data_IF_830454884161
#
_entry.id   IF_830454884161
#
_cell.length_a   1.000
_cell.length_b   1.000
_cell.length_c   1.000
_cell.angle_alpha   90.00
_cell.angle_beta   90.00
_cell.angle_gamma   90.00
#
_symmetry.space_group_name_H-M   'P 1'
#
loop_
_entity.id
_entity.type
_entity.pdbx_description
1 polymer ?
#
# COMPACT_ATOMS: atom_id res chain seq x y z
N UNK A 1 -15.52 0.79 5.81
CA UNK A 1 -14.49 -0.23 6.11
C UNK A 1 -14.34 -0.51 5.39
N UNK A 2 -13.26 -1.51 5.02
CA UNK A 2 -12.62 -2.57 4.24
C UNK A 2 -12.60 -3.95 4.77
N UNK A 3 -12.62 -4.85 3.72
CA UNK A 3 -12.83 -6.31 3.82
C UNK A 3 -11.35 -6.60 3.83
N UNK A 4 -10.05 -7.29 4.67
CA UNK A 4 -8.91 -7.68 4.38
C UNK A 4 -8.35 -8.97 4.49
N UNK A 5 -7.91 -9.88 3.60
CA UNK A 5 -6.90 -11.03 4.01
C UNK A 5 -6.01 -10.74 4.47
N UNK A 6 -5.80 -11.09 5.73
CA UNK A 6 -4.02 -10.80 6.07
C UNK A 6 -4.03 -12.05 6.24
N UNK A 7 -2.35 -12.52 5.61
CA UNK A 7 -1.58 -14.19 5.69
C UNK A 7 0.17 -13.77 5.96
N UNK A 8 0.38 -15.01 6.24
CA UNK A 8 2.06 -14.87 6.14
C UNK A 8 2.85 -13.74 6.67
N UNK A 9 2.31 -13.33 8.21
CA UNK A 9 2.59 -12.76 8.59
C UNK A 9 3.37 -13.87 10.47
N UNK A 10 5.02 -13.85 10.53
CA UNK A 10 5.41 -14.57 11.32
C UNK A 10 5.44 -13.65 12.38
N UNK A 11 5.93 -14.55 14.06
CA UNK A 11 5.99 -13.58 14.95
C UNK A 11 6.52 -12.96 14.87
N UNK A 12 6.53 -11.54 15.59
CA UNK A 12 5.41 -11.18 16.95
C UNK A 12 4.36 -10.73 15.69
N UNK A 13 4.12 -10.70 14.91
CA UNK A 13 3.15 -10.65 13.69
C UNK A 13 2.09 -11.36 13.49
N UNK A 14 1.91 -12.73 13.75
CA UNK A 14 1.82 -14.01 14.03
C UNK A 14 -0.21 -13.48 13.91
N UNK A 15 -0.40 -12.96 15.25
CA UNK A 15 -1.88 -12.73 15.71
C UNK A 15 -2.54 -11.38 14.83
N UNK A 16 -1.98 -11.10 13.45
CA UNK A 16 -2.62 -10.89 12.31
C UNK A 16 -3.32 -11.17 11.35
N UNK A 17 -2.68 -12.35 10.91
CA UNK A 17 -3.29 -13.23 10.33
C UNK A 17 -4.83 -13.88 10.09
N UNK A 18 -5.51 -13.05 9.85
CA UNK A 18 -7.30 -13.02 9.70
C UNK A 18 -7.93 -13.24 8.39
N UNK A 19 -8.35 -13.85 7.67
CA UNK A 19 -9.35 -14.35 6.67
C UNK A 19 -10.90 -13.09 6.93
N UNK A 20 -11.16 -12.42 5.49
CA UNK A 20 -12.21 -11.68 6.04
C UNK A 20 -12.32 -10.67 7.25
N UNK A 21 -11.11 -10.12 7.53
CA UNK A 21 -11.37 -9.16 8.47
C UNK A 21 -11.64 -7.72 8.40
N UNK A 22 -12.49 -7.36 8.74
CA UNK A 22 -12.99 -5.68 8.34
C UNK A 22 -12.27 -4.98 9.47
N UNK A 23 -11.25 -4.24 8.48
CA UNK A 23 -10.95 -3.16 8.92
C UNK A 23 -11.25 -1.95 9.34
N UNK A 24 -11.53 -1.28 10.34
CA UNK A 24 -11.80 0.16 10.45
C UNK A 24 -11.31 1.56 9.46
N UNK A 25 -11.68 1.67 7.98
CA UNK A 25 -10.98 2.50 7.57
C UNK A 25 -12.15 3.46 7.29
N UNK A 26 -12.33 4.13 7.85
CA UNK A 26 -13.36 5.42 7.43
C UNK A 26 -13.12 6.73 5.96
N UNK A 27 -13.91 7.10 5.43
CA UNK A 27 -13.15 7.92 4.36
C UNK A 27 -12.21 9.27 4.43
N UNK A 28 -12.75 9.47 5.47
CA UNK A 28 -12.01 10.42 5.83
C UNK A 28 -10.44 9.79 6.76
N UNK A 29 -10.01 8.81 7.15
CA UNK A 29 -8.99 8.06 7.64
C UNK A 29 -8.26 8.09 6.49
N UNK A 30 -8.65 7.09 5.41
CA UNK A 30 -8.25 6.78 3.92
C UNK A 30 -8.28 8.79 3.05
N UNK A 31 -8.77 9.01 3.13
CA UNK A 31 -8.31 10.85 2.33
C UNK A 31 -7.09 11.11 3.14
N UNK A 32 -6.76 11.40 4.40
CA UNK A 32 -6.03 11.57 4.95
C UNK A 32 -4.37 10.85 5.08
N UNK A 33 -4.68 9.43 4.70
CA UNK A 33 -3.46 8.37 4.15
C UNK A 33 -3.06 8.95 3.30
N UNK A 34 -4.22 8.96 2.03
CA UNK A 34 -3.40 9.46 0.70
C UNK A 34 -2.96 10.78 0.38
N UNK A 35 -3.35 11.79 1.56
CA UNK A 35 -2.48 12.90 1.74
C UNK A 35 -1.10 12.97 2.33
N UNK A 36 -0.70 12.00 3.34
CA UNK A 36 0.16 11.88 4.09
C UNK A 36 1.37 10.65 2.93
N UNK A 37 0.62 9.76 2.40
CA UNK A 37 1.77 8.53 2.45
C UNK A 37 2.87 9.22 1.32
N UNK A 38 3.65 8.42 0.97
CA UNK A 38 4.80 9.00 0.73
C UNK A 38 5.87 10.10 1.48
N UNK A 39 5.70 10.40 2.32
CA UNK A 39 6.14 11.73 3.38
C UNK A 39 6.91 10.88 4.54
N UNK A 40 7.54 11.32 5.00
CA UNK A 40 8.85 10.95 6.26
C UNK A 40 7.92 11.59 7.52
N UNK A 41 7.24 12.03 7.62
CA UNK A 41 6.94 13.49 8.44
C UNK A 41 6.13 14.58 8.61
N UNK A 42 5.63 14.80 9.44
CA UNK A 42 4.56 16.12 9.38
C UNK A 42 5.23 17.31 8.68
N UNK A 43 6.62 17.49 8.68
CA UNK A 43 7.55 18.35 7.87
C UNK A 43 7.42 18.16 6.79
N UNK A 44 7.50 16.68 6.23
CA UNK A 44 7.40 16.44 4.55
C UNK A 44 6.51 16.53 4.37
N UNK A 45 5.28 16.70 4.57
CA UNK A 45 3.97 16.83 4.33
C UNK A 45 3.51 18.19 4.47
N UNK A 46 4.17 19.09 4.90
CA UNK A 46 3.88 20.41 5.18
C UNK A 46 4.80 21.08 3.53
N UNK A 47 5.93 20.63 3.41
CA UNK A 47 7.09 20.75 2.38
C UNK A 47 5.92 20.52 1.24
N UNK A 48 5.12 19.49 0.94
CA UNK A 48 4.16 19.55 -0.61
C UNK A 48 3.35 20.75 -0.56
N UNK A 49 2.90 21.76 0.28
CA UNK A 49 1.98 22.64 -0.18
C UNK A 49 1.06 22.24 0.09
N UNK A 50 -0.19 23.21 0.27
CA UNK A 50 -1.43 23.26 0.67
C UNK A 50 -2.58 22.94 -0.97
N UNK A 51 -2.14 23.29 -2.15
CA UNK A 51 -2.87 22.45 -2.82
C UNK A 51 -2.84 21.49 -3.43
N UNK A 52 -1.42 21.12 -3.17
CA UNK A 52 -1.03 19.43 -3.01
C UNK A 52 -1.95 18.48 -2.50
N UNK A 53 -1.63 19.25 -1.21
CA UNK A 53 -2.59 18.39 -0.07
C UNK A 53 -4.25 18.50 -0.24
N UNK A 54 -4.45 19.61 -0.70
CA UNK A 54 -6.43 19.87 -1.22
C UNK A 54 -6.56 19.25 -2.67
N UNK A 55 -5.53 19.12 -3.41
CA UNK A 55 -5.87 17.88 -4.84
C UNK A 55 -6.09 16.73 -3.85
N UNK A 56 -5.23 15.97 -3.44
CA UNK A 56 -5.11 14.27 -2.67
C UNK A 56 -6.41 14.25 -2.08
N UNK A 57 -6.93 14.83 -1.05
CA UNK A 57 -8.46 15.12 -0.44
C UNK A 57 -8.97 14.89 -1.65
N UNK A 58 -8.99 16.23 -2.75
CA UNK A 58 -10.33 15.96 -3.07
C UNK A 58 -10.67 15.05 -4.58
N UNK A 59 -9.44 14.47 -4.63
CA UNK A 59 -9.27 13.24 -5.24
C UNK A 59 -9.63 12.02 -4.70
N UNK A 60 -9.39 11.85 -3.60
CA UNK A 60 -10.33 10.65 -2.75
C UNK A 60 -11.73 10.98 -2.26
N UNK A 61 -12.05 12.11 -2.06
CA UNK A 61 -13.30 12.38 -1.54
C UNK A 61 -14.25 12.45 -2.99
N UNK A 62 -14.04 12.68 -3.97
CA UNK A 62 -14.64 12.57 -5.24
C UNK A 62 -14.77 11.17 -5.81
N UNK A 63 -14.02 10.02 -5.28
CA UNK A 63 -13.90 9.35 -5.98
C UNK A 63 -14.10 7.76 -4.95
N UNK A 64 -14.15 8.19 -3.99
CA UNK A 64 -14.57 7.21 -3.02
C UNK A 64 -16.06 7.36 -1.97
N UNK A 65 -16.91 6.31 -2.06
CA UNK A 65 -18.25 6.57 -1.33
C UNK A 65 -18.43 5.19 -0.36
N UNK A 66 -19.86 5.61 0.92
CA UNK A 66 -19.63 4.91 1.52
C UNK A 66 -21.08 3.78 1.53
N UNK A 67 -21.11 2.86 0.63
CA UNK A 67 -22.22 1.81 0.83
C UNK A 67 -22.20 0.67 1.64
N UNK A 68 -23.54 0.96 2.58
CA UNK A 68 -23.65 -0.38 3.34
C UNK A 68 -22.32 -0.75 4.33
N UNK A 69 -21.65 0.51 4.69
CA UNK A 69 -20.88 0.52 6.05
C UNK A 69 -19.05 0.67 5.25
N UNK A 70 -19.22 -0.23 3.88
CA UNK A 70 -18.14 -0.27 3.16
C UNK A 70 -17.35 0.36 2.22
N UNK A 71 -16.50 0.79 1.89
CA UNK A 71 -16.04 1.86 1.07
C UNK A 71 -15.73 1.36 -0.46
N UNK A 72 -16.42 2.38 -1.45
CA UNK A 72 -16.36 1.66 -2.54
C UNK A 72 -15.80 2.95 -3.52
N UNK A 73 -15.40 2.71 -4.83
CA UNK A 73 -15.59 3.41 -5.74
C UNK A 73 -16.85 4.06 -6.74
N UNK A 74 -16.99 5.40 -6.79
CA UNK A 74 -18.23 6.05 -6.86
C UNK A 74 -18.59 5.55 -8.50
N UNK A 75 -19.97 5.43 -8.81
CA UNK A 75 -20.05 4.99 -10.36
C UNK A 75 -19.19 6.11 -11.24
N UNK A 76 -19.54 7.62 -11.10
CA UNK A 76 -18.46 8.23 -12.30
C UNK A 76 -16.97 7.77 -12.44
N UNK A 77 -16.25 7.20 -11.51
CA UNK A 77 -15.38 6.50 -11.68
C UNK A 77 -15.03 5.70 -12.77
N UNK A 78 -15.89 5.04 -12.98
CA UNK A 78 -16.11 4.06 -14.31
C UNK A 78 -15.94 4.85 -15.57
N UNK A 79 -16.63 5.98 -16.00
CA UNK A 79 -16.71 6.68 -17.00
C UNK A 79 -15.69 7.38 -17.42
N UNK A 80 -14.21 7.57 -16.01
CA UNK A 80 -13.26 8.08 -16.33
C UNK A 80 -12.52 7.46 -17.63
N UNK A 81 -11.37 7.96 -18.14
CA UNK A 81 -10.46 7.69 -19.33
C UNK A 81 -9.67 6.71 -17.98
N UNK A 82 -8.64 6.06 -19.33
CA UNK A 82 -7.85 4.53 -18.77
C UNK A 82 -6.68 5.29 -17.80
N UNK A 83 -5.92 6.47 -18.17
CA UNK A 83 -5.19 7.08 -17.28
C UNK A 83 -5.53 7.93 -16.18
N UNK A 84 -6.94 8.36 -16.13
CA UNK A 84 -7.11 8.63 -14.98
C UNK A 84 -7.83 8.13 -14.26
N UNK A 85 -8.41 6.84 -14.47
CA UNK A 85 -8.25 5.30 -13.68
C UNK A 85 -7.76 4.87 -12.43
N UNK A 86 -6.28 5.09 -13.52
CA UNK A 86 -4.94 4.42 -13.46
C UNK A 86 -4.37 5.51 -12.14
N UNK A 87 -4.45 6.78 -12.44
CA UNK A 87 -4.02 7.93 -11.09
C UNK A 87 -4.75 7.35 -9.82
N UNK A 88 -6.33 7.47 -10.22
CA UNK A 88 -7.09 7.31 -8.96
C UNK A 88 -6.62 6.24 -8.13
N UNK A 89 -6.39 5.10 -9.25
CA UNK A 89 -6.31 3.74 -8.28
C UNK A 89 -5.28 3.75 -7.82
N UNK A 90 -4.22 4.08 -8.51
CA UNK A 90 -2.74 4.28 -7.59
C UNK A 90 -2.80 5.20 -6.37
N UNK A 91 -3.17 6.24 -6.40
CA UNK A 91 -3.46 6.91 -5.12
C UNK A 91 -4.04 6.51 -4.07
N UNK A 92 -5.70 5.92 -4.33
CA UNK A 92 -5.74 5.15 -3.36
C UNK A 92 -5.43 3.91 -2.68
N UNK A 93 -4.53 3.18 -3.41
CA UNK A 93 -4.10 1.83 -3.00
C UNK A 93 -2.62 1.96 -2.18
N UNK A 94 -2.45 3.32 -2.87
CA UNK A 94 -1.52 4.16 -1.40
C UNK A 94 -1.40 4.38 -0.09
N UNK A 95 -2.71 5.11 -0.36
CA UNK A 95 -3.76 5.62 0.96
C UNK A 95 -4.34 4.58 2.04
N UNK A 96 -4.56 3.40 0.93
CA UNK A 96 -5.14 2.34 1.98
C UNK A 96 -3.65 1.37 2.44
N UNK A 97 -2.93 1.45 1.77
CA UNK A 97 -1.37 0.67 2.19
C UNK A 97 -1.27 1.61 3.93
N UNK A 98 -0.75 2.28 3.44
CA UNK A 98 -0.65 3.66 4.82
C UNK A 98 -1.52 3.43 5.51
N UNK A 99 -3.03 3.32 5.61
CA UNK A 99 -3.89 3.14 6.74
C UNK A 99 -3.79 1.87 7.39
N UNK A 100 -3.56 0.90 6.19
CA UNK A 100 -3.43 -0.68 7.18
C UNK A 100 -2.21 -0.74 8.22
N UNK A 101 -0.69 0.39 7.39
CA UNK A 101 0.39 0.33 8.20
C UNK A 101 0.45 0.52 9.59
N UNK A 102 -0.60 2.31 9.70
CA UNK A 102 -0.72 2.48 10.91
C UNK A 102 -1.76 1.53 11.66
N UNK A 103 -2.82 0.88 11.04
CA UNK A 103 -3.55 0.36 11.96
C UNK A 103 -2.94 -1.08 12.49
N UNK A 104 -2.42 -2.17 11.63
CA UNK A 104 -2.11 -3.26 11.73
C UNK A 104 -0.59 -3.63 12.48
N UNK A 105 0.25 -2.32 12.06
CA UNK A 105 1.58 -2.48 12.54
C UNK A 105 1.95 -1.50 13.30
N UNK A 106 1.06 -0.09 13.66
CA UNK A 106 1.50 1.03 14.38
C UNK A 106 2.57 1.68 13.35
N UNK A 107 2.49 1.62 12.41
CA UNK A 107 3.56 2.44 11.79
C UNK A 107 2.83 3.87 11.38
N UNK A 108 3.34 5.14 12.27
CA UNK A 108 2.63 6.36 11.39
C UNK A 108 2.88 6.70 9.95
N UNK A 109 4.46 6.63 9.93
CA UNK A 109 4.61 7.19 8.15
C UNK A 109 5.33 6.18 7.44
N UNK A 110 4.67 6.15 5.89
CA UNK A 110 5.27 5.44 5.26
C UNK A 110 5.93 6.49 3.93
N UNK A 111 7.64 6.18 3.36
CA UNK A 111 7.63 7.49 3.40
C UNK A 111 8.02 6.47 1.64
N UNK A 112 8.09 7.07 0.13
CA UNK A 112 8.61 6.62 -0.89
C UNK A 112 9.99 6.07 -0.52
N UNK A 113 10.33 4.67 -0.68
CA UNK A 113 11.40 3.78 -0.50
C UNK A 113 12.76 4.73 -1.36
N UNK A 114 12.49 4.85 -2.65
CA UNK A 114 13.22 6.35 -3.13
C UNK A 114 13.90 7.12 -2.99
N UNK A 115 13.42 7.81 -1.44
CA UNK A 115 13.89 9.01 -0.83
C UNK A 115 14.86 8.39 0.17
N UNK A 116 15.22 7.34 0.38
CA UNK A 116 16.06 6.45 1.74
C UNK A 116 17.19 5.88 0.74
N UNK A 117 18.97 7.26 0.64
CA UNK A 117 19.56 6.57 0.17
C UNK A 117 20.29 5.05 0.70
N UNK A 118 19.58 4.64 2.26
CA UNK A 118 20.70 3.50 2.87
C UNK A 118 19.56 2.26 2.39
N UNK A 119 18.78 2.73 1.46
CA UNK A 119 18.25 0.79 0.78
C UNK A 119 18.98 0.20 0.08
N UNK A 120 19.49 -0.78 0.69
CA UNK A 120 20.40 -2.33 -0.59
C UNK A 120 19.05 -2.96 -1.01
N UNK A 121 19.03 -2.96 -2.48
CA UNK A 121 18.38 -3.31 -2.89
C UNK A 121 18.83 -4.50 -3.77
N UNK A 122 18.64 -5.77 -4.11
CA UNK A 122 19.29 -6.70 -4.92
C UNK A 122 19.16 -6.05 -6.40
N UNK A 123 20.50 -5.92 -6.92
CA UNK A 123 20.70 -5.29 -8.09
C UNK A 123 21.50 -6.20 -9.10
N UNK A 124 21.36 -6.27 -10.40
CA UNK A 124 22.12 -7.18 -11.10
C UNK A 124 21.59 -8.61 -11.56
N UNK A 125 20.58 -8.87 -12.05
CA UNK A 125 20.74 -10.20 -12.54
C UNK A 125 20.18 -11.40 -11.50
N UNK A 126 20.42 -10.95 -9.84
CA UNK A 126 20.29 -11.93 -8.71
C UNK A 126 19.12 -11.76 -8.31
N UNK A 127 17.60 -12.10 -8.73
CA UNK A 127 16.88 -11.37 -8.27
C UNK A 127 16.70 -12.45 -6.73
N UNK A 128 16.32 -11.59 -6.01
CA UNK A 128 15.72 -12.55 -5.03
C UNK A 128 14.79 -13.34 -4.84
N UNK A 129 14.80 -14.60 -4.57
CA UNK A 129 13.47 -15.50 -4.58
C UNK A 129 12.35 -14.86 -3.64
N UNK A 130 10.95 -15.19 -3.70
CA UNK A 130 10.29 -14.50 -3.56
C UNK A 130 10.25 -14.84 -1.97
N UNK A 131 9.86 -14.29 -1.33
CA UNK A 131 9.44 -14.55 -0.07
C UNK A 131 8.24 -16.22 0.09
N UNK A 132 7.36 -16.03 -0.78
CA UNK A 132 6.14 -16.69 -0.80
C UNK A 132 5.72 -16.62 -2.49
N UNK A 133 5.82 -17.82 -2.84
CA UNK A 133 5.20 -18.27 -4.42
C UNK A 133 4.00 -18.94 -3.90
N UNK A 134 2.72 -17.68 -4.74
CA UNK A 134 1.28 -18.54 -4.29
C UNK A 134 0.76 -18.55 -5.88
N UNK A 135 1.17 -17.76 -6.70
CA UNK A 135 0.66 -17.24 -8.44
C UNK A 135 2.05 -17.21 -9.19
N UNK A 136 2.20 -17.15 -10.33
CA UNK A 136 3.07 -17.07 -11.47
C UNK A 136 3.32 -16.03 -11.95
N UNK A 137 4.37 -15.41 -12.31
CA UNK A 137 4.45 -13.91 -12.97
C UNK A 137 5.96 -13.76 -13.54
N UNK A 138 5.65 -13.01 -15.31
CA UNK A 138 6.76 -12.96 -15.78
C UNK A 138 7.52 -11.72 -15.78
N UNK A 139 6.76 -11.08 -14.69
CA UNK A 139 7.24 -9.64 -14.62
C UNK A 139 8.95 -9.45 -13.93
N UNK A 140 9.80 -9.25 -14.21
CA UNK A 140 11.09 -8.28 -13.26
C UNK A 140 10.41 -7.66 -11.88
N UNK A 141 11.10 -8.44 -10.90
CA UNK A 141 10.80 -7.06 -9.51
C UNK A 141 11.09 -5.72 -9.45
N UNK A 142 10.34 -5.10 -9.45
CA UNK A 142 11.38 -3.57 -9.32
C UNK A 142 11.77 -3.59 -7.62
N UNK A 143 11.83 -2.21 -7.62
CA UNK A 143 12.11 -1.17 -6.01
C UNK A 143 10.70 -1.81 -5.65
N UNK A 144 10.42 -1.99 -4.48
CA UNK A 144 8.90 -1.82 -4.13
C UNK A 144 8.62 0.14 -3.39
N UNK A 145 7.09 0.34 -3.62
CA UNK A 145 7.07 1.41 -3.41
C UNK A 145 7.38 2.19 -1.73
N UNK A 146 7.28 1.73 -0.77
CA UNK A 146 7.12 2.65 0.52
C UNK A 146 8.37 1.46 1.40
N UNK A 147 8.72 2.47 2.24
CA UNK A 147 9.59 2.58 3.89
C UNK A 147 8.46 2.62 5.01
N UNK A 148 8.82 1.90 6.07
CA UNK A 148 8.07 2.94 7.34
C UNK A 148 9.27 2.49 8.47
N UNK A 149 9.25 2.69 9.52
CA UNK A 149 9.64 2.43 10.92
C UNK A 149 8.44 2.13 12.11
N UNK A 150 9.14 1.04 12.65
CA UNK A 150 7.92 0.98 13.72
C UNK A 150 8.86 2.10 14.96
N UNK A 151 8.04 1.90 16.40
CA UNK A 151 8.59 2.69 17.65
C UNK A 151 10.36 1.94 17.79
N UNK A 152 11.05 1.17 17.41
CA UNK A 152 11.65 0.28 17.71
C UNK A 152 12.98 0.70 16.73
N UNK A 153 12.63 1.25 16.10
CA UNK A 153 13.39 1.43 14.47
C UNK A 153 13.41 0.39 13.64
N UNK A 154 12.91 -0.22 13.80
CA UNK A 154 12.75 -1.74 12.73
C UNK A 154 12.34 -1.57 11.38
N UNK A 155 12.81 -1.28 10.05
CA UNK A 155 12.48 -1.15 8.48
C UNK A 155 10.89 -2.15 8.43
N UNK A 156 10.18 -1.45 8.30
CA UNK A 156 9.11 -2.46 7.21
C UNK A 156 8.92 -1.90 6.03
N UNK A 157 8.89 -2.63 5.14
CA UNK A 157 8.58 -2.54 3.34
C UNK A 157 7.26 -2.73 3.20
N UNK A 158 6.57 -1.71 2.18
CA UNK A 158 5.01 -1.55 1.79
C UNK A 158 5.14 -1.98 0.16
N UNK A 159 4.91 -3.17 -0.96
CA UNK A 159 3.98 -2.68 -2.10
C UNK A 159 3.43 -2.10 -1.72
N UNK A 160 2.34 -1.28 -2.61
CA UNK A 160 0.66 -1.10 -2.94
C UNK A 160 0.34 -1.39 -4.48
N UNK A 161 -0.66 -1.95 -4.22
CA UNK A 161 -1.49 -2.46 -5.71
C UNK A 161 -3.04 -1.87 -5.47
N UNK A 162 -3.23 -0.76 -6.46
CA UNK A 162 -4.79 -0.54 -6.56
C UNK A 162 -5.44 -1.31 -7.69
N UNK A 163 -6.50 -1.75 -7.73
CA UNK A 163 -7.08 -2.52 -8.91
C UNK A 163 -8.32 -2.04 -8.81
N UNK A 164 -8.63 -1.52 -9.86
CA UNK A 164 -10.49 -1.11 -10.06
C UNK A 164 -11.02 -1.97 -11.36
N UNK A 165 -10.10 -3.23 -11.33
CA UNK A 165 -10.80 -4.08 -12.90
C UNK A 165 -10.72 -5.78 -12.20
N UNK A 166 -10.74 -5.83 -10.79
CA UNK A 166 -11.10 -7.08 -10.37
C UNK A 166 -9.73 -7.81 -9.85
N UNK A 167 -9.43 -8.53 -9.12
CA UNK A 167 -8.63 -9.33 -8.71
C UNK A 167 -7.32 -9.90 -9.57
N UNK A 168 -5.94 -9.28 -9.48
CA UNK A 168 -4.86 -9.91 -10.35
C UNK A 168 -4.06 -10.51 -9.62
N UNK A 169 -4.20 -12.01 -9.59
CA UNK A 169 -3.49 -12.95 -8.83
C UNK A 169 -1.52 -12.57 -9.35
N UNK A 170 -1.34 -12.47 -10.75
CA UNK A 170 0.00 -12.32 -11.16
C UNK A 170 0.42 -11.16 -10.96
N UNK A 171 -0.31 -9.88 -10.56
CA UNK A 171 0.52 -8.93 -10.10
C UNK A 171 0.30 -8.63 -8.46
N UNK A 172 -0.68 -9.64 -8.03
CA UNK A 172 -0.41 -9.40 -6.47
C UNK A 172 0.94 -10.69 -6.16
N UNK A 173 1.39 -11.86 -7.33
CA UNK A 173 2.56 -12.69 -7.00
C UNK A 173 3.73 -11.27 -7.87
N UNK A 174 3.58 -10.26 -8.31
CA UNK A 174 4.17 -9.49 -8.59
C UNK A 174 4.81 -8.33 -7.34
N UNK A 175 3.91 -8.31 -6.91
CA UNK A 175 4.24 -7.23 -5.10
C UNK A 175 4.64 -8.05 -4.44
N UNK A 176 4.60 -9.30 -3.95
CA UNK A 176 5.55 -9.99 -3.31
C UNK A 176 7.00 -10.23 -3.84
N UNK A 177 7.24 -10.49 -5.01
CA UNK A 177 8.52 -10.32 -5.50
C UNK A 177 9.11 -9.11 -5.47
N UNK A 178 8.32 -7.84 -5.17
CA UNK A 178 9.14 -6.38 -5.29
C UNK A 178 9.47 -6.28 -3.54
N UNK A 179 8.65 -6.92 -3.02
CA UNK A 179 9.07 -6.37 -1.41
C UNK A 179 9.83 -7.58 -1.00
N UNK A 180 10.36 -8.83 -1.56
CA UNK A 180 11.47 -9.69 -1.65
C UNK A 180 12.70 -9.19 -1.79
N UNK A 181 12.74 -7.90 -2.75
CA UNK A 181 13.87 -7.19 -3.34
C UNK A 181 14.94 -6.94 -2.42
N UNK A 182 14.40 -6.31 -1.22
CA UNK A 182 14.82 -5.46 0.07
C UNK A 182 15.75 -6.68 0.90
N UNK A 183 17.37 -5.91 0.55
CA UNK A 183 18.07 -7.10 1.51
C UNK A 183 18.37 -6.12 2.95
N UNK A 184 18.74 -4.91 2.72
CA UNK A 184 18.54 -4.16 4.02
C UNK A 184 17.87 -2.82 3.95
N UNK A 185 17.99 -2.23 5.31
CA UNK A 185 17.51 -0.33 5.47
C UNK A 185 18.53 -0.28 6.36
N UNK A 186 19.46 0.58 6.35
CA UNK A 186 19.97 1.40 7.21
C UNK A 186 21.31 -0.44 8.34
N UNK A 187 21.29 -0.49 7.10
CA UNK A 187 21.98 -1.75 8.07
C UNK A 187 21.50 -3.43 8.64
N UNK A 188 19.86 -2.65 9.09
CA UNK A 188 19.07 -3.90 9.17
C UNK A 188 18.41 -4.97 8.27
N UNK A 189 18.20 -5.54 8.51
CA UNK A 189 17.06 -6.63 7.83
C UNK A 189 15.43 -5.69 7.43
N UNK A 190 14.69 -5.92 6.67
CA UNK A 190 13.11 -5.62 6.98
C UNK A 190 12.87 -6.61 7.87
N UNK A 191 12.07 -5.94 8.86
CA UNK A 191 11.40 -6.67 9.86
C UNK A 191 10.01 -7.07 9.51
N UNK A 192 9.79 -6.27 8.16
CA UNK A 192 8.01 -7.08 7.70
C UNK A 192 8.84 -6.91 5.78
N UNK A 193 7.70 -7.30 5.11
CA UNK A 193 7.85 -7.17 3.89
C UNK A 193 6.30 -7.31 3.55
N UNK A 194 5.64 -6.62 3.36
CA UNK A 194 3.91 -6.75 3.11
C UNK A 194 3.88 -6.25 2.04
N UNK A 195 3.01 -7.18 0.83
CA UNK A 195 2.08 -6.84 -0.19
C UNK A 195 1.29 -6.17 -0.12
N UNK A 196 0.51 -5.03 0.11
CA UNK A 196 -1.13 -4.75 -0.38
C UNK A 196 -1.42 -5.02 -1.50
N UNK A 197 -2.67 -5.70 -1.56
CA UNK A 197 -3.54 -5.46 -3.24
C UNK A 197 -4.83 -5.24 -2.36
N UNK A 198 -5.35 -4.16 -3.37
CA UNK A 198 -6.70 -3.33 -3.14
C UNK A 198 -7.60 -4.01 -4.28
N UNK A 199 -8.67 -4.84 -4.47
CA UNK A 199 -9.74 -5.00 -5.62
C UNK A 199 -10.95 -3.48 -5.37
N UNK A 200 -10.57 -3.24 -5.99
CA UNK A 200 -12.06 -1.78 -5.57
C UNK A 200 -12.91 -1.81 -6.76
N UNK A 201 -12.60 -2.96 -7.49
CA UNK A 201 -14.56 -3.43 -8.68
C UNK A 201 -15.45 -3.37 -8.03
N UNK A 202 -15.58 -3.91 -6.95
CA UNK A 202 -17.05 -4.77 -6.42
C UNK A 202 -17.83 -3.60 -5.21
N UNK A 203 -18.79 -4.00 -4.54
CA UNK A 203 -19.31 -2.95 -3.63
C UNK A 203 -18.99 -2.62 -2.53
N UNK A 204 -17.87 -3.14 -2.49
CA UNK A 204 -16.72 -2.97 -1.34
C UNK A 204 -15.32 -2.98 -1.74
N UNK A 205 -13.78 -2.28 -1.08
CA UNK A 205 -12.78 -2.77 -1.28
C UNK A 205 -12.65 -4.13 -0.61
N UNK A 206 -11.79 -5.03 -1.01
CA UNK A 206 -11.55 -6.30 -0.67
C UNK A 206 -9.66 -6.01 -0.88
N UNK A 207 -9.03 -6.08 0.21
CA UNK A 207 -7.55 -6.31 0.46
C UNK A 207 -6.52 -7.24 0.96
#
# INVERSE_FOLDING_TARGET
>A
MIIADISNFSNPYSHLNQTNKNLNISKFMLARSVMMVGQSGLRGMFELCFYRLAQLLCLTLANIEKHNGYLKLVDSFYNLDASEKRAVSYHIGMGLAKACAELLLKIPWLQHISKNPNVILSYNNLNLPPKISLYNTNKNPKAPDLLGFDVAKQPHIFEAKGYSSGMNFSALQHAINQVSQVISVEQKAPFTRVACFYDMSGISIHG
#
